data_IF_916244068823
#
_entry.id   IF_916244068823
#
_cell.length_a   1.000
_cell.length_b   1.000
_cell.length_c   1.000
_cell.angle_alpha   90.00
_cell.angle_beta   90.00
_cell.angle_gamma   90.00
#
_symmetry.space_group_name_H-M   'P 1'
#
loop_
_entity.id
_entity.type
_entity.pdbx_description
1 polymer ?
#
# COMPACT_ATOMS: atom_id res chain seq x y z
N UNK A 1 9.30 -1.84 37.91
CA UNK A 1 8.03 -1.38 37.30
C UNK A 1 7.53 -1.67 36.31
N UNK A 2 6.54 -2.06 35.85
CA UNK A 2 5.58 -2.25 34.66
C UNK A 2 5.25 -1.04 33.77
N UNK A 3 6.08 -1.06 32.38
CA UNK A 3 5.79 0.49 31.96
C UNK A 3 4.39 0.32 31.23
N UNK A 4 3.49 1.91 31.41
CA UNK A 4 2.51 2.13 31.17
C UNK A 4 2.30 2.27 29.52
N UNK A 5 1.62 0.86 28.92
CA UNK A 5 2.11 0.87 27.64
C UNK A 5 0.66 1.63 26.93
N UNK A 6 -0.24 2.02 27.72
CA UNK A 6 -1.57 2.93 26.96
C UNK A 6 -0.89 4.28 26.96
N UNK A 7 0.10 5.01 28.11
CA UNK A 7 0.75 6.52 28.22
C UNK A 7 1.57 6.22 27.10
N UNK A 8 2.75 5.04 26.91
CA UNK A 8 3.75 4.88 25.88
C UNK A 8 3.04 4.82 24.77
N UNK A 9 2.36 4.58 24.24
CA UNK A 9 1.37 4.27 22.89
C UNK A 9 0.69 5.68 22.48
N UNK A 10 0.34 6.27 23.28
CA UNK A 10 -0.55 7.19 22.78
C UNK A 10 -0.39 7.70 21.80
N UNK A 11 1.16 8.67 22.17
CA UNK A 11 1.82 9.17 20.43
C UNK A 11 1.67 8.86 19.54
N UNK A 12 2.03 7.38 19.48
CA UNK A 12 1.63 7.03 18.00
C UNK A 12 0.59 6.52 17.56
N UNK A 13 -0.36 6.48 18.19
CA UNK A 13 -1.12 6.17 17.91
C UNK A 13 -1.84 7.52 17.37
N UNK A 14 -1.74 8.65 17.94
CA UNK A 14 -2.08 10.32 17.21
C UNK A 14 -1.25 10.29 16.24
N UNK A 15 -0.13 10.00 16.02
CA UNK A 15 0.91 9.79 14.90
C UNK A 15 -0.01 9.03 13.62
N UNK A 16 -0.55 8.15 14.01
CA UNK A 16 -0.38 7.45 12.53
C UNK A 16 -1.96 7.79 12.39
N UNK A 17 -3.23 8.18 13.16
CA UNK A 17 -4.60 8.81 13.12
C UNK A 17 -4.11 10.34 12.08
N UNK A 18 -2.95 11.07 12.53
CA UNK A 18 -2.84 12.35 11.26
C UNK A 18 -2.38 12.31 10.11
N UNK A 19 -1.32 10.97 10.00
CA UNK A 19 -0.86 11.00 8.86
C UNK A 19 -1.71 9.94 8.10
N UNK A 20 -2.49 9.14 8.69
CA UNK A 20 -3.60 8.63 7.49
C UNK A 20 -4.98 9.39 7.12
N UNK A 21 -4.88 10.75 7.37
CA UNK A 21 -5.92 11.83 6.99
C UNK A 21 -4.96 12.85 6.31
N UNK A 22 -4.01 12.49 6.61
CA UNK A 22 -3.02 13.56 5.58
C UNK A 22 -2.63 13.31 4.38
N UNK A 23 -2.31 11.58 4.33
CA UNK A 23 -2.23 11.06 2.93
C UNK A 23 -3.26 10.61 2.48
N UNK A 24 -4.25 10.29 2.74
CA UNK A 24 -5.89 10.27 2.40
C UNK A 24 -5.75 11.48 1.56
N UNK A 25 -5.67 12.74 1.58
CA UNK A 25 -5.58 13.79 1.25
C UNK A 25 -4.87 14.14 0.10
N UNK A 26 -4.01 13.34 0.11
CA UNK A 26 -3.23 13.88 -1.79
C UNK A 26 -4.11 13.02 -2.67
N UNK A 27 -4.79 11.90 -2.16
CA UNK A 27 -5.95 11.34 -3.04
C UNK A 27 -6.65 11.89 -3.64
N UNK A 28 -7.68 12.67 -2.69
CA UNK A 28 -8.36 13.46 -2.43
C UNK A 28 -7.86 15.07 -3.67
N UNK A 29 -6.58 15.22 -3.27
CA UNK A 29 -6.00 16.70 -4.28
C UNK A 29 -5.52 16.22 -5.76
N UNK A 30 -5.40 14.82 -5.65
CA UNK A 30 -4.99 14.29 -7.42
C UNK A 30 -6.99 13.99 -8.03
N UNK A 31 -7.19 13.94 -7.42
CA UNK A 31 -9.26 13.47 -8.23
C UNK A 31 -9.69 15.08 -8.78
N UNK A 32 -9.57 16.27 -7.23
CA UNK A 32 -10.06 17.26 -7.86
C UNK A 32 -9.18 17.79 -8.90
N UNK A 33 -7.72 17.63 -9.26
CA UNK A 33 -6.91 18.02 -10.26
C UNK A 33 -7.19 16.92 -11.70
N UNK A 34 -8.36 16.45 -12.03
CA UNK A 34 -8.57 15.33 -12.99
C UNK A 34 -7.41 14.29 -13.52
N UNK A 35 -6.38 14.69 -12.65
CA UNK A 35 -5.21 13.58 -12.71
C UNK A 35 -5.33 12.35 -12.51
N UNK A 36 -4.35 11.40 -12.47
CA UNK A 36 -4.20 9.54 -12.41
C UNK A 36 -3.70 9.92 -10.61
N UNK A 37 -4.71 8.92 -9.77
CA UNK A 37 -4.44 8.83 -8.50
C UNK A 37 -3.37 7.70 -8.00
N UNK A 38 -1.98 8.88 -7.60
CA UNK A 38 -1.02 7.23 -7.31
C UNK A 38 -1.88 6.51 -6.21
N UNK A 39 -2.57 6.88 -5.34
CA UNK A 39 -3.00 5.96 -3.90
C UNK A 39 -4.50 5.59 -3.83
N UNK A 40 -4.30 4.22 -4.13
CA UNK A 40 -5.42 3.48 -4.08
C UNK A 40 -6.13 3.78 -2.59
N UNK A 41 -5.94 3.40 -1.45
CA UNK A 41 -5.93 3.54 -0.16
C UNK A 41 -4.93 3.30 0.81
N UNK A 42 -5.07 4.04 1.85
CA UNK A 42 -4.04 4.21 3.16
C UNK A 42 -4.71 3.58 4.44
N UNK A 43 -3.54 2.39 4.98
CA UNK A 43 -4.15 1.87 6.11
C UNK A 43 -3.16 2.23 7.54
N UNK A 44 -3.29 2.36 8.37
CA UNK A 44 -2.38 2.70 9.81
C UNK A 44 -2.78 1.67 11.01
N UNK A 45 -1.53 1.25 11.57
CA UNK A 45 -1.45 1.01 13.02
C UNK A 45 -0.60 1.04 13.89
N UNK A 46 -0.78 0.80 15.24
CA UNK A 46 0.37 1.05 16.30
C UNK A 46 0.53 -0.25 16.09
N UNK A 47 1.55 -0.85 16.44
CA UNK A 47 1.90 -2.34 16.39
C UNK A 47 1.60 -2.64 18.05
N UNK A 48 1.19 -3.84 18.39
CA UNK A 48 0.93 -4.21 19.47
C UNK A 48 2.28 -4.51 20.04
N UNK A 49 2.07 -4.41 21.61
CA UNK A 49 2.74 -4.71 23.06
C UNK A 49 3.89 -5.89 23.01
N UNK A 50 3.11 -7.29 22.36
CA UNK A 50 3.85 -8.28 22.56
C UNK A 50 4.89 -8.52 21.18
N UNK A 51 4.43 -7.56 19.94
CA UNK A 51 5.61 -7.42 18.94
C UNK A 51 6.69 -6.64 19.10
N UNK A 52 6.44 -5.60 19.90
CA UNK A 52 7.19 -4.84 20.11
C UNK A 52 8.23 -5.47 20.74
N UNK A 53 7.98 -6.25 21.91
CA UNK A 53 8.76 -6.52 23.15
C UNK A 53 9.82 -7.40 22.61
N UNK A 54 9.04 -8.44 21.52
CA UNK A 54 9.07 -10.02 20.59
C UNK A 54 10.46 -9.21 19.65
N UNK A 55 10.35 -8.19 18.89
CA UNK A 55 11.00 -7.24 18.63
C UNK A 55 12.10 -7.14 18.74
N UNK A 56 12.10 -5.98 19.89
CA UNK A 56 12.93 -5.19 21.07
C UNK A 56 14.07 -6.46 21.92
N UNK A 57 13.39 -7.68 21.73
CA UNK A 57 14.25 -8.72 22.10
C UNK A 57 15.02 -9.58 21.17
N UNK A 58 14.45 -9.54 19.94
CA UNK A 58 15.44 -10.40 18.97
C UNK A 58 16.16 -9.61 17.91
N UNK A 59 16.23 -7.93 18.23
CA UNK A 59 17.26 -7.38 17.65
C UNK A 59 18.07 -6.53 19.00
N UNK A 60 17.78 -7.05 20.25
CA UNK A 60 18.93 -6.38 21.49
C UNK A 60 18.49 -5.10 21.98
N UNK A 61 17.04 -4.79 21.25
CA UNK A 61 16.91 -2.89 21.69
C UNK A 61 16.75 -3.04 22.88
N UNK A 62 17.34 -2.18 24.06
CA UNK A 62 16.86 -1.78 25.40
C UNK A 62 15.38 -1.17 25.55
N UNK A 63 14.86 -1.39 26.40
CA UNK A 63 13.44 -0.82 26.58
C UNK A 63 13.23 0.16 26.39
N UNK A 64 14.41 0.89 27.48
CA UNK A 64 14.05 2.79 27.41
C UNK A 64 14.63 3.39 25.52
N UNK A 65 15.00 2.39 25.23
CA UNK A 65 15.80 3.09 23.54
C UNK A 65 15.05 3.10 22.51
N UNK A 66 13.63 2.36 23.16
CA UNK A 66 12.54 1.74 22.03
C UNK A 66 12.17 3.11 20.85
N UNK A 67 12.10 4.40 21.67
CA UNK A 67 11.76 5.55 20.67
C UNK A 67 12.80 5.80 19.94
N UNK A 68 13.71 5.58 20.10
CA UNK A 68 14.77 5.93 19.52
C UNK A 68 14.97 5.18 18.56
N UNK A 69 15.20 3.52 18.51
CA UNK A 69 15.87 2.50 18.08
C UNK A 69 14.86 2.09 16.94
N UNK A 70 13.14 1.80 17.55
CA UNK A 70 12.20 0.99 16.82
C UNK A 70 11.33 1.93 15.66
N UNK A 71 11.75 1.90 14.81
CA UNK A 71 10.83 2.72 13.86
C UNK A 71 9.64 2.35 13.56
N UNK A 72 9.30 1.27 13.60
CA UNK A 72 7.64 0.37 13.14
C UNK A 72 6.79 0.45 14.03
N UNK A 73 7.21 1.27 15.45
CA UNK A 73 6.30 0.97 16.60
C UNK A 73 4.85 2.00 16.00
N UNK A 74 4.85 3.20 15.14
CA UNK A 74 4.32 3.75 14.19
C UNK A 74 4.24 3.06 12.91
N UNK A 75 3.17 2.12 12.44
CA UNK A 75 3.30 1.86 10.62
C UNK A 75 2.05 1.93 10.03
N UNK A 76 2.26 2.71 8.63
CA UNK A 76 1.16 2.73 7.72
C UNK A 76 1.65 2.57 6.52
N UNK A 77 0.79 1.63 5.71
CA UNK A 77 0.81 1.23 4.34
C UNK A 77 -0.29 2.22 3.62
N UNK A 78 1.07 2.27 1.98
CA UNK A 78 -0.13 3.15 0.99
C UNK A 78 -0.25 2.17 0.20
N UNK A 79 -0.99 1.61 -0.86
CA UNK A 79 -1.70 0.76 -1.72
C UNK A 79 -1.14 1.33 -2.76
N UNK A 80 -0.72 1.38 -3.28
CA UNK A 80 -0.52 1.93 -5.32
C UNK A 80 -1.21 0.95 -6.05
N UNK A 81 -1.74 1.45 -7.35
CA UNK A 81 -1.88 0.47 -8.45
C UNK A 81 -1.18 0.31 -9.02
N UNK A 82 0.16 0.67 -9.65
CA UNK A 82 1.13 0.57 -10.41
C UNK A 82 2.73 0.85 -9.41
N UNK A 83 3.28 -0.21 -10.07
CA UNK A 83 4.51 0.48 -9.23
C UNK A 83 5.28 1.85 -9.69
N UNK A 84 5.17 2.23 -11.06
CA UNK A 84 5.49 3.89 -10.99
C UNK A 84 5.11 4.61 -9.94
N UNK A 85 4.03 4.49 -9.17
CA UNK A 85 3.00 5.12 -8.64
C UNK A 85 3.61 4.97 -7.29
N UNK A 86 4.42 4.04 -6.90
CA UNK A 86 5.27 3.96 -5.61
C UNK A 86 6.07 5.19 -5.79
N UNK A 87 6.92 5.30 -6.79
CA UNK A 87 7.96 6.38 -7.17
C UNK A 87 7.70 7.88 -6.96
N UNK A 88 6.15 8.07 -7.70
CA UNK A 88 5.83 8.96 -7.32
C UNK A 88 5.16 9.24 -5.85
N UNK A 89 4.85 8.55 -5.36
CA UNK A 89 3.74 8.92 -4.02
C UNK A 89 5.49 9.29 -3.33
N UNK A 90 6.83 8.16 -3.07
CA UNK A 90 7.76 8.59 -2.62
C UNK A 90 8.19 9.81 -2.48
N UNK A 91 8.31 10.41 -4.17
CA UNK A 91 8.41 12.12 -4.49
C UNK A 91 7.68 12.76 -3.68
N UNK A 92 6.41 13.00 -3.67
CA UNK A 92 5.73 13.49 -3.23
C UNK A 92 5.48 13.46 -1.00
N UNK A 93 5.71 12.84 -0.67
CA UNK A 93 6.39 12.76 0.44
C UNK A 93 7.57 12.84 1.27
N UNK A 94 8.70 12.78 0.18
CA UNK A 94 10.28 13.83 0.68
C UNK A 94 10.34 14.94 0.05
N UNK A 95 8.85 15.94 -0.66
CA UNK A 95 8.90 16.89 -0.45
C UNK A 95 8.14 17.36 0.54
N UNK A 96 7.32 17.00 1.10
CA UNK A 96 6.61 17.42 2.57
C UNK A 96 7.40 18.25 3.54
N UNK A 97 7.31 19.11 4.36
CA UNK A 97 7.30 19.67 5.37
C UNK A 97 6.85 19.39 6.44
N UNK A 98 6.28 18.96 6.84
CA UNK A 98 5.37 18.55 8.50
C UNK A 98 6.10 17.00 8.76
N UNK A 99 6.94 16.26 8.16
CA UNK A 99 7.79 15.46 7.98
C UNK A 99 9.09 15.47 7.96
N UNK A 100 10.17 14.44 8.04
CA UNK A 100 11.61 14.36 7.66
C UNK A 100 11.96 13.06 7.52
N UNK A 101 11.94 12.70 6.24
CA UNK A 101 12.17 11.48 5.73
C UNK A 101 13.85 11.07 6.28
N UNK A 102 14.28 10.00 7.35
CA UNK A 102 15.14 10.11 7.80
C UNK A 102 15.93 8.34 7.11
N UNK A 103 15.47 7.76 6.40
CA UNK A 103 15.56 6.37 6.42
C UNK A 103 14.79 5.90 4.66
N UNK A 104 15.35 5.59 3.54
CA UNK A 104 14.53 4.59 2.61
C UNK A 104 15.17 3.77 2.38
N UNK A 105 14.13 2.25 2.23
CA UNK A 105 14.55 1.61 1.39
C UNK A 105 14.12 1.17 0.22
N UNK A 106 14.44 0.61 -0.80
CA UNK A 106 13.89 0.22 -1.97
C UNK A 106 13.98 -1.26 -2.52
N UNK A 107 12.87 -2.14 -1.42
CA UNK A 107 13.10 -3.69 -2.09
C UNK A 107 12.69 -3.68 -3.01
N UNK A 108 11.78 -3.14 -4.02
CA UNK A 108 11.76 -3.01 -5.37
C UNK A 108 12.30 -3.65 -6.41
N UNK A 109 13.48 -2.43 -6.72
CA UNK A 109 14.86 -2.82 -7.33
C UNK A 109 15.52 -3.90 -6.81
N UNK A 110 15.69 -3.54 -5.09
CA UNK A 110 16.80 -4.34 -4.76
C UNK A 110 15.83 -5.65 -3.83
N UNK A 111 15.40 -6.91 -4.70
CA UNK A 111 14.20 -7.59 -3.98
C UNK A 111 15.08 -8.30 -3.34
N UNK A 112 14.30 -8.96 -2.11
CA UNK A 112 15.15 -10.00 -0.91
C UNK A 112 14.99 -11.33 -1.98
N UNK A 113 15.69 -12.28 -1.00
CA UNK A 113 15.75 -13.79 -2.12
C UNK A 113 14.59 -14.08 -2.02
N UNK A 114 13.59 -14.29 -0.70
CA UNK A 114 12.32 -14.51 -0.61
C UNK A 114 11.37 -14.25 -1.52
N UNK A 115 11.97 -13.47 -2.51
CA UNK A 115 10.70 -12.50 -3.09
C UNK A 115 9.78 -11.24 -2.93
N UNK A 116 10.09 -10.64 -1.56
CA UNK A 116 10.31 -10.17 -1.18
C UNK A 116 10.07 -8.47 -1.80
N UNK A 117 8.86 -7.43 -2.27
CA UNK A 117 8.81 -6.75 -2.43
C UNK A 117 8.14 -5.42 -1.51
N UNK A 118 8.69 -4.26 -1.51
CA UNK A 118 8.10 -3.03 -0.66
C UNK A 118 9.25 -2.11 -1.31
N UNK A 119 8.32 -0.79 -0.91
CA UNK A 119 9.34 0.52 -0.60
C UNK A 119 9.09 1.04 0.67
N UNK A 120 10.16 0.82 1.56
CA UNK A 120 10.18 1.48 2.85
C UNK A 120 10.45 3.07 3.21
N UNK A 121 9.99 3.91 4.16
CA UNK A 121 9.90 4.95 4.05
C UNK A 121 10.25 4.94 5.91
N UNK A 122 11.86 5.60 6.55
CA UNK A 122 11.11 5.71 8.00
C UNK A 122 11.47 7.42 8.03
N UNK A 123 10.36 8.27 8.46
CA UNK A 123 10.27 9.68 9.38
C UNK A 123 10.09 9.77 10.44
N UNK A 124 10.45 11.03 10.93
CA UNK A 124 10.34 11.40 12.06
C UNK A 124 9.42 12.89 11.86
N UNK A 125 8.24 12.29 12.49
CA UNK A 125 6.79 13.12 12.64
C UNK A 125 6.85 13.86 13.83
N UNK A 126 6.66 15.08 14.35
CA UNK A 126 6.71 16.04 15.27
C UNK A 126 5.08 15.93 15.64
N UNK A 127 4.76 15.35 16.48
CA UNK A 127 3.02 15.20 16.70
C UNK A 127 2.95 16.16 18.32
N UNK A 128 1.78 17.26 17.98
CA UNK A 128 1.53 17.87 18.87
C UNK A 128 0.57 17.27 20.41
N UNK A 129 1.46 17.52 21.05
CA UNK A 129 0.58 16.88 22.81
C UNK A 129 0.21 17.98 23.75
N UNK A 130 -0.92 17.59 24.96
CA UNK A 130 -0.98 18.15 25.54
C UNK A 130 0.48 19.01 26.62
N UNK A 131 1.80 18.08 26.70
CA UNK A 131 2.81 18.09 27.26
C UNK A 131 3.93 18.98 26.49
N UNK A 132 3.70 18.90 25.27
CA UNK A 132 4.33 19.39 24.15
C UNK A 132 4.42 19.42 22.54
N UNK A 133 5.51 19.41 21.92
CA UNK A 133 5.56 18.90 20.87
C UNK A 133 6.70 17.42 21.28
N UNK A 134 6.66 16.71 20.51
CA UNK A 134 7.06 15.19 20.37
C UNK A 134 7.39 14.33 19.27
N UNK A 135 8.73 14.17 18.86
CA UNK A 135 9.37 13.61 17.51
C UNK A 135 8.93 12.46 17.80
N UNK A 136 8.32 11.30 16.57
CA UNK A 136 8.01 9.93 16.62
C UNK A 136 8.50 9.26 15.31
N UNK A 137 8.91 8.52 15.23
CA UNK A 137 9.42 7.61 14.38
C UNK A 137 8.12 7.19 13.87
N UNK A 138 8.05 6.65 12.38
CA UNK A 138 7.01 6.56 11.66
C UNK A 138 7.72 5.76 10.50
N UNK A 139 7.11 4.13 10.24
CA UNK A 139 7.29 3.67 8.91
C UNK A 139 6.32 3.61 8.07
N UNK A 140 6.67 4.43 6.51
CA UNK A 140 5.69 4.00 5.75
C UNK A 140 6.04 3.15 4.61
N UNK A 141 5.09 1.92 4.64
CA UNK A 141 5.22 1.17 3.37
C UNK A 141 4.58 1.19 2.59
N UNK A 142 4.97 1.89 1.68
CA UNK A 142 4.36 1.93 -0.24
C UNK A 142 4.71 0.15 -1.10
N UNK A 143 3.55 -0.02 -1.70
CA UNK A 143 3.19 -1.35 -2.07
C UNK A 143 2.13 -1.12 -3.24
N UNK A 144 2.48 -2.08 -4.23
CA UNK A 144 1.21 -2.56 -5.32
C UNK A 144 0.28 -3.36 -4.40
N UNK A 145 -0.89 -3.84 -4.74
CA UNK A 145 -2.02 -4.73 -4.40
C UNK A 145 -1.07 -6.24 -4.25
N UNK A 146 -0.67 -6.46 -5.30
CA UNK A 146 0.28 -7.94 -5.12
C UNK A 146 1.00 -8.36 -4.38
N UNK A 147 1.94 -7.31 -4.37
CA UNK A 147 2.92 -7.01 -3.47
C UNK A 147 2.29 -7.21 -1.70
N UNK A 148 1.66 -6.07 -1.59
CA UNK A 148 0.68 -6.29 -0.13
C UNK A 148 0.27 -7.76 -0.26
N UNK A 149 -0.59 -8.26 -0.85
CA UNK A 149 -0.82 -9.74 -0.87
C UNK A 149 0.03 -10.94 -0.19
N UNK A 150 0.95 -10.59 -1.11
CA UNK A 150 1.85 -11.50 -0.81
C UNK A 150 2.46 -11.11 0.42
N UNK A 151 3.47 -10.44 0.60
CA UNK A 151 3.92 -10.11 1.93
C UNK A 151 2.86 -10.25 3.11
N UNK A 152 1.45 -9.71 3.37
CA UNK A 152 0.91 -10.30 4.44
C UNK A 152 1.05 -11.95 4.39
N UNK A 153 0.56 -12.88 3.43
CA UNK A 153 0.89 -13.93 3.73
C UNK A 153 1.82 -14.64 4.67
N UNK A 154 3.33 -14.36 3.34
CA UNK A 154 4.32 -14.53 3.45
C UNK A 154 4.65 -14.09 5.40
N UNK A 155 4.25 -12.88 5.79
CA UNK A 155 4.38 -12.24 7.85
C UNK A 155 3.82 -13.72 8.32
N UNK A 156 2.28 -13.67 7.94
CA UNK A 156 1.52 -14.78 8.60
C UNK A 156 2.53 -15.84 8.93
N UNK A 157 2.88 -16.74 7.82
CA UNK A 157 3.83 -17.60 8.11
C UNK A 157 4.91 -17.82 8.71
N UNK A 158 5.40 -16.96 8.22
CA UNK A 158 6.65 -16.29 9.08
C UNK A 158 6.38 -16.27 10.73
N UNK A 159 5.36 -15.95 10.93
CA UNK A 159 4.87 -15.71 12.71
C UNK A 159 4.51 -17.24 13.01
N UNK A 160 3.87 -18.30 12.04
CA UNK A 160 3.94 -19.67 12.76
C UNK A 160 4.98 -20.52 12.98
N UNK A 161 5.63 -20.54 11.68
CA UNK A 161 7.48 -20.82 11.24
C UNK A 161 8.52 -20.53 12.20
N UNK A 162 8.24 -19.36 12.52
CA UNK A 162 9.68 -18.69 13.13
C UNK A 162 10.85 -18.46 11.90
N UNK A 163 9.99 -18.38 11.29
CA UNK A 163 11.31 -17.89 10.15
C UNK A 163 12.04 -19.10 9.36
N UNK A 164 11.75 -20.80 9.96
CA UNK A 164 12.38 -21.74 9.45
C UNK A 164 11.16 -22.36 8.66
N UNK A 165 11.15 -22.22 7.58
CA UNK A 165 9.93 -22.81 6.78
C UNK A 165 10.60 -24.13 5.96
N UNK A 166 9.28 -25.38 6.09
CA UNK A 166 9.66 -26.31 5.12
C UNK A 166 9.82 -25.88 3.53
N UNK A 167 10.83 -26.67 2.73
CA UNK A 167 11.26 -26.30 1.75
C UNK A 167 10.34 -25.99 0.33
N UNK A 168 9.42 -26.65 0.60
CA UNK A 168 8.18 -26.55 -0.28
C UNK A 168 7.49 -25.60 0.01
N UNK A 169 7.41 -25.06 1.02
CA UNK A 169 6.82 -24.07 1.36
C UNK A 169 7.28 -22.65 1.14
N UNK A 170 8.75 -22.78 1.33
CA UNK A 170 9.48 -21.60 0.68
C UNK A 170 9.50 -21.20 -1.14
N UNK A 171 9.55 -22.65 -1.99
CA UNK A 171 9.72 -22.35 -2.98
C UNK A 171 8.00 -22.21 -3.46
N UNK A 172 7.23 -22.85 -2.51
CA UNK A 172 5.76 -22.15 -3.11
C UNK A 172 5.47 -20.39 -3.12
N UNK A 173 6.24 -19.99 -2.09
CA UNK A 173 6.00 -18.70 -1.61
C UNK A 173 6.89 -18.16 -2.56
N UNK A 174 7.89 -18.24 -3.01
CA UNK A 174 8.99 -17.85 -4.52
C UNK A 174 8.39 -17.78 -5.44
N UNK A 175 7.56 -18.83 -6.17
CA UNK A 175 6.95 -18.93 -7.32
C UNK A 175 5.69 -17.83 -7.34
N UNK A 176 4.84 -17.41 -5.85
CA UNK A 176 3.97 -17.40 -5.61
C UNK A 176 4.37 -15.54 -6.07
N UNK A 177 5.17 -15.45 -5.40
CA UNK A 177 6.19 -13.46 -5.34
C UNK A 177 6.30 -13.23 -7.27
N UNK A 178 7.03 -14.03 -7.71
CA UNK A 178 7.37 -13.74 -8.71
C UNK A 178 5.85 -14.28 -9.70
N UNK A 179 5.26 -14.83 -9.87
CA UNK A 179 3.64 -15.09 -10.39
C UNK A 179 3.44 -13.04 -9.90
N UNK A 180 3.18 -12.91 -8.32
CA UNK A 180 2.51 -11.29 -8.14
C UNK A 180 3.32 -10.54 -9.23
N UNK A 181 4.83 -10.43 -9.55
CA UNK A 181 5.54 -9.63 -9.61
C UNK A 181 5.32 -9.50 -11.42
N UNK A 182 5.12 -10.65 -11.99
CA UNK A 182 4.63 -10.40 -13.39
C UNK A 182 3.34 -10.17 -14.06
N UNK A 183 2.24 -10.50 -12.94
CA UNK A 183 1.18 -9.39 -12.89
C UNK A 183 1.30 -8.07 -12.70
N UNK A 184 1.96 -7.23 -11.78
CA UNK A 184 2.18 -5.75 -11.69
C UNK A 184 2.77 -5.26 -12.74
N UNK A 185 4.02 -6.19 -13.70
CA UNK A 185 4.34 -6.00 -14.71
C UNK A 185 3.87 -5.99 -15.73
N UNK A 186 3.07 -6.82 -16.36
CA UNK A 186 2.02 -6.79 -17.23
C UNK A 186 1.16 -5.79 -17.48
N UNK A 187 0.85 -5.33 -15.89
CA UNK A 187 -0.49 -4.18 -15.79
C UNK A 187 0.64 -2.72 -15.94
N UNK A 188 1.33 -2.67 -15.61
CA UNK A 188 2.32 -1.61 -15.76
C UNK A 188 2.46 -1.51 -17.56
N UNK A 189 2.30 -2.22 -18.49
CA UNK A 189 2.54 -1.90 -20.12
C UNK A 189 1.68 -1.35 -20.30
N UNK A 190 0.45 -1.82 -20.08
CA UNK A 190 -0.74 -1.29 -20.74
C UNK A 190 -1.63 -0.05 -19.11
N UNK A 191 -0.52 0.58 -19.00
CA UNK A 191 -0.97 1.96 -17.84
C UNK A 191 -1.41 2.34 -18.13
N UNK A 192 -0.95 3.20 -19.63
CA UNK A 192 -1.37 4.24 -20.00
C UNK A 192 -3.08 4.16 -20.76
N UNK A 193 -2.89 3.17 -21.14
CA UNK A 193 -4.68 2.77 -21.69
C UNK A 193 -5.57 2.42 -20.81
N UNK A 194 -4.87 2.13 -19.57
CA UNK A 194 -5.94 1.76 -18.09
C UNK A 194 -6.29 3.06 -17.83
N UNK A 195 -5.02 3.98 -17.79
CA UNK A 195 -5.40 5.71 -16.82
C UNK A 195 -6.46 6.08 -17.90
N UNK A 196 -6.40 6.12 -19.39
CA UNK A 196 -7.59 6.51 -20.71
C UNK A 196 -8.58 5.93 -20.20
N UNK A 197 -8.71 4.85 -19.82
CA UNK A 197 -10.41 4.37 -19.93
C UNK A 197 -10.74 4.89 -18.38
N UNK A 198 -9.65 4.86 -17.47
CA UNK A 198 -10.57 5.34 -16.09
C UNK A 198 -11.12 6.68 -16.41
N UNK A 199 -10.29 7.47 -16.92
CA UNK A 199 -10.45 8.73 -17.00
C UNK A 199 -11.81 9.29 -17.50
N UNK A 200 -11.86 8.54 -18.54
CA UNK A 200 -13.57 8.30 -19.07
C UNK A 200 -14.31 8.07 -18.35
N UNK A 201 -14.50 6.68 -18.18
CA UNK A 201 -15.08 6.56 -16.66
C UNK A 201 -15.35 7.56 -15.61
N UNK A 202 -14.35 8.08 -15.31
CA UNK A 202 -14.84 9.20 -13.39
C UNK A 202 -15.16 10.21 -14.56
N UNK A 203 -15.00 10.64 -15.77
CA UNK A 203 -16.07 12.22 -16.47
C UNK A 203 -17.56 11.81 -16.82
N UNK A 204 -17.66 10.57 -17.11
CA UNK A 204 -19.08 9.36 -17.76
C UNK A 204 -19.93 9.84 -16.16
N UNK A 205 -20.80 11.09 -15.75
CA UNK A 205 -21.71 11.09 -15.33
C UNK A 205 -23.14 10.71 -16.79
N UNK A 206 -23.39 9.10 -16.64
CA UNK A 206 -24.30 8.39 -17.23
C UNK A 206 -23.88 8.93 -18.92
N UNK A 207 -23.99 7.35 -19.45
CA UNK A 207 -24.60 7.10 -20.76
C UNK A 207 -25.28 8.07 -21.95
N UNK A 208 -24.07 8.26 -22.99
CA UNK A 208 -24.65 8.02 -24.64
C UNK A 208 -23.71 8.49 -25.26
N UNK A 209 -22.59 8.56 -25.49
CA UNK A 209 -21.54 8.70 -26.52
C UNK A 209 -20.43 8.31 -26.87
N UNK A 210 -20.51 7.32 -25.71
CA UNK A 210 -19.10 6.25 -26.46
C UNK A 210 -18.83 5.28 -27.31
N UNK A 211 -18.39 5.51 -28.23
CA UNK A 211 -18.01 4.77 -29.77
C UNK A 211 -18.38 2.91 -28.90
N UNK A 212 -17.61 2.91 -28.13
CA UNK A 212 -17.64 1.72 -27.74
C UNK A 212 -19.08 0.91 -26.98
N UNK A 213 -19.58 1.98 -26.28
CA UNK A 213 -20.70 1.19 -25.94
C UNK A 213 -22.04 1.38 -27.49
N UNK A 214 -21.65 2.00 -28.27
CA UNK A 214 -22.34 1.43 -29.23
C UNK A 214 -22.28 0.21 -30.07
N UNK A 215 -20.92 -0.21 -30.26
CA UNK A 215 -20.58 -1.24 -30.61
C UNK A 215 -20.94 -2.21 -29.94
N UNK A 216 -20.86 -2.31 -28.62
CA UNK A 216 -21.49 -3.70 -27.48
C UNK A 216 -22.98 -3.64 -27.98
N UNK A 217 -24.07 -2.53 -27.92
CA UNK A 217 -25.34 -2.21 -27.68
C UNK A 217 -26.01 -2.57 -29.51
N UNK A 218 -25.08 -2.07 -30.42
CA UNK A 218 -25.30 -2.67 -31.60
C UNK A 218 -24.81 -3.76 -32.03
N UNK A 219 -23.91 -5.12 -31.58
CA UNK A 219 -23.31 -6.38 -31.41
C UNK A 219 -25.00 -7.04 -30.77
N UNK A 220 -25.38 -6.45 -29.53
CA UNK A 220 -26.43 -7.06 -29.01
C UNK A 220 -28.28 -7.13 -29.25
N UNK A 221 -28.56 -5.90 -30.28
CA UNK A 221 -29.43 -5.83 -31.25
C UNK A 221 -29.26 -6.67 -32.69
N UNK A 222 -27.99 -6.76 -33.05
CA UNK A 222 -27.63 -7.91 -34.24
C UNK A 222 -27.76 -9.68 -33.80
N UNK A 223 -27.83 -9.74 -32.60
CA UNK A 223 -28.21 -11.15 -32.67
C UNK A 223 -29.57 -11.51 -31.82
N UNK A 224 -30.35 -10.75 -31.63
CA UNK A 224 -31.67 -10.59 -31.12
C UNK A 224 -32.44 -10.95 -32.45
N UNK A 225 -32.26 -10.21 -33.27
CA UNK A 225 -32.66 -9.91 -34.79
C UNK A 225 -32.30 -11.14 -35.67
N UNK A 226 -31.31 -11.95 -35.04
CA UNK A 226 -31.02 -13.35 -36.00
C UNK A 226 -31.61 -14.36 -35.14
N UNK A 227 -32.09 -14.27 -34.12
CA UNK A 227 -32.88 -15.08 -33.55
C UNK A 227 -34.47 -15.44 -33.52
N UNK A 228 -34.90 -14.10 -33.23
CA UNK A 228 -36.33 -13.80 -33.87
C UNK A 228 -36.82 -14.30 -35.45
N UNK A 229 -35.94 -14.45 -36.22
CA UNK A 229 -35.82 -15.30 -37.81
C UNK A 229 -36.18 -16.65 -37.75
N UNK A 230 -35.48 -17.50 -37.06
CA UNK A 230 -35.04 -18.54 -37.18
C UNK A 230 -36.40 -19.38 -36.21
N UNK A 231 -37.15 -18.49 -35.72
CA UNK A 231 -38.65 -18.82 -34.90
C UNK A 231 -39.66 -19.03 -36.26
N UNK A 232 -39.75 -18.65 -37.15
CA UNK A 232 -40.57 -18.46 -38.15
C UNK A 232 -40.84 -19.49 -39.44
N UNK A 233 -39.69 -20.66 -39.67
CA UNK A 233 -39.61 -21.72 -40.98
C UNK A 233 -40.15 -22.85 -40.56
#
# INVERSE_FOLDING_TARGET
>A
MERDWEEFLAPYEQTVSELKVKLRGIRKQFREQNRHVPIEFVTGRVKPVDSIVTKSQLRHIPMSRLEEEMSDIAGLRIMCQFVEDIHQVVDIIRKRKDMKVIQERDYITNKKASGYRSYHLVIEYPVQLISGEKKILAEIQIRTLAMNFWATIEHSLNYKYQGVFPEEMSERLQRAAEAAYQLDEEMSNIREEIQEAQRLFSHGRGKRDDVYYRTVLNREKKEEVTDESSDRS
#
